data_IF_114569387394
#
_entry.id   IF_114569387394
#
_cell.length_a   1.000
_cell.length_b   1.000
_cell.length_c   1.000
_cell.angle_alpha   90.00
_cell.angle_beta   90.00
_cell.angle_gamma   90.00
#
_symmetry.space_group_name_H-M   'P 1'
#
loop_
_entity.id
_entity.type
_entity.pdbx_description
1 polymer ?
#
# COMPACT_ATOMS: atom_id res chain seq x y z
N UNK A 1 12.90 1.28 15.65
CA UNK A 1 12.02 1.69 14.72
C UNK A 1 12.44 2.21 13.30
N UNK A 2 11.88 1.77 12.47
CA UNK A 2 12.73 2.17 11.35
C UNK A 2 11.47 2.20 10.25
N UNK A 3 11.62 3.43 9.06
CA UNK A 3 11.04 3.46 7.58
C UNK A 3 11.36 2.43 6.61
N UNK A 4 10.44 1.08 6.01
CA UNK A 4 11.06 0.85 4.75
C UNK A 4 10.32 1.40 3.69
N UNK A 5 10.96 1.73 2.58
CA UNK A 5 10.74 2.16 1.57
C UNK A 5 10.46 1.03 0.77
N UNK A 6 9.61 1.11 -0.07
CA UNK A 6 9.24 -0.50 -1.30
C UNK A 6 8.76 0.55 -2.10
N UNK A 7 8.92 -0.26 -3.06
CA UNK A 7 8.70 -0.01 -4.08
C UNK A 7 7.46 -0.87 -5.37
N UNK A 8 6.30 -0.35 -5.97
CA UNK A 8 5.73 -1.73 -6.31
C UNK A 8 6.22 -1.99 -8.42
N UNK A 9 6.36 -3.30 -7.56
CA UNK A 9 6.54 -3.55 -9.17
C UNK A 9 6.13 -3.72 -10.64
N UNK A 10 4.18 -3.18 -10.21
CA UNK A 10 3.34 -2.98 -10.89
C UNK A 10 3.32 -1.38 -11.94
N UNK A 11 4.41 -0.64 -10.45
CA UNK A 11 4.93 0.54 -11.22
C UNK A 11 5.96 1.02 -12.22
N UNK A 12 6.53 -0.11 -12.34
CA UNK A 12 8.08 -0.21 -13.08
C UNK A 12 7.09 -1.27 -14.39
N UNK A 13 6.26 -1.59 -14.55
CA UNK A 13 5.55 -2.16 -15.98
C UNK A 13 5.49 -0.90 -16.79
N UNK A 14 5.62 -0.62 -18.06
CA UNK A 14 5.29 0.10 -19.50
C UNK A 14 6.13 1.05 -19.06
N UNK A 15 7.27 1.48 -18.85
CA UNK A 15 8.17 2.79 -18.00
C UNK A 15 9.17 3.24 -18.98
N UNK A 16 9.34 2.18 -20.02
CA UNK A 16 10.15 2.60 -21.06
C UNK A 16 9.66 3.42 -22.40
N UNK A 17 10.33 4.41 -22.74
CA UNK A 17 10.19 4.90 -23.99
C UNK A 17 8.88 3.78 -25.43
N UNK A 18 8.40 4.10 -25.71
CA UNK A 18 6.96 3.33 -26.42
C UNK A 18 5.94 2.42 -25.33
N UNK A 19 6.48 2.50 -24.17
CA UNK A 19 5.50 1.13 -23.23
C UNK A 19 5.88 0.33 -22.80
N UNK A 20 6.73 0.12 -23.17
CA UNK A 20 7.83 -1.46 -22.74
C UNK A 20 8.01 -1.33 -21.56
N UNK A 21 8.14 -2.66 -21.28
CA UNK A 21 8.76 -3.22 -19.41
C UNK A 21 9.70 -3.02 -19.18
N UNK A 22 10.02 -2.90 -18.22
CA UNK A 22 11.66 -2.86 -17.78
C UNK A 22 11.72 -4.58 -17.30
N UNK A 23 13.37 -5.45 -17.64
CA UNK A 23 12.95 -6.75 -17.34
C UNK A 23 13.50 -6.43 -16.05
N UNK A 24 13.00 -7.89 -15.18
CA UNK A 24 13.02 -7.78 -14.11
C UNK A 24 14.34 -7.57 -12.81
N UNK A 25 15.75 -8.51 -13.32
CA UNK A 25 16.58 -7.92 -13.22
C UNK A 25 16.91 -6.77 -12.83
N UNK A 26 16.80 -5.65 -14.24
CA UNK A 26 17.25 -4.38 -14.59
C UNK A 26 16.03 -3.55 -13.96
N UNK A 27 15.00 -3.63 -13.21
CA UNK A 27 13.83 -2.92 -12.61
C UNK A 27 14.74 -3.23 -11.33
N UNK A 28 14.86 -4.69 -10.54
CA UNK A 28 15.75 -4.52 -9.49
C UNK A 28 16.49 -4.24 -8.88
N UNK A 29 17.41 -3.84 -9.77
CA UNK A 29 18.88 -3.06 -10.04
C UNK A 29 18.44 -1.46 -9.74
N UNK A 30 17.78 -0.94 -10.48
CA UNK A 30 17.53 0.48 -10.45
C UNK A 30 16.67 0.55 -9.21
N UNK A 31 15.56 -0.02 -8.83
CA UNK A 31 15.36 0.30 -7.34
C UNK A 31 16.00 -0.19 -6.46
N UNK A 32 17.31 -1.08 -6.12
CA UNK A 32 18.35 -1.20 -5.25
C UNK A 32 19.06 0.25 -5.38
N UNK A 33 19.59 0.62 -6.39
CA UNK A 33 20.61 1.62 -6.61
C UNK A 33 19.76 3.42 -6.43
N UNK A 34 18.70 3.47 -5.95
CA UNK A 34 18.01 4.58 -5.78
C UNK A 34 17.05 4.41 -4.29
N UNK A 35 18.08 3.54 -3.92
CA UNK A 35 18.30 3.27 -2.26
C UNK A 35 16.63 2.89 -1.31
N UNK A 36 15.82 2.58 -2.42
CA UNK A 36 14.42 1.98 -1.78
C UNK A 36 14.72 0.47 -0.74
N UNK A 37 14.08 0.15 -0.05
CA UNK A 37 14.22 -0.88 1.26
C UNK A 37 13.76 -2.55 0.71
N UNK A 38 13.01 -2.33 -0.44
CA UNK A 38 12.42 -3.92 -1.03
C UNK A 38 11.45 -3.14 -2.48
N UNK A 39 10.46 -4.39 -2.41
CA UNK A 39 9.33 -3.88 -3.45
C UNK A 39 8.39 -4.74 -2.44
N UNK A 40 7.13 -4.25 -3.51
CA UNK A 40 5.80 -5.10 -3.53
C UNK A 40 5.43 -5.42 -4.91
N UNK A 41 5.55 -7.13 -4.79
CA UNK A 41 4.90 -7.76 -5.75
C UNK A 41 3.90 -9.02 -5.17
N UNK A 42 3.13 -9.42 -6.65
CA UNK A 42 2.01 -10.98 -5.90
C UNK A 42 3.18 -11.91 -5.47
N UNK A 43 2.55 -12.88 -4.80
CA UNK A 43 3.10 -14.04 -4.02
C UNK A 43 1.69 -15.09 -4.42
N UNK A 44 1.09 -15.15 -5.16
CA UNK A 44 0.72 -16.69 -5.97
C UNK A 44 1.11 -17.20 -7.16
N UNK A 45 2.41 -17.02 -7.76
CA UNK A 45 2.71 -18.07 -8.62
C UNK A 45 4.70 -18.51 -7.59
N UNK A 46 4.97 -19.43 -7.81
CA UNK A 46 5.79 -19.90 -7.11
C UNK A 46 7.18 -19.78 -8.05
N UNK A 47 6.73 -19.67 -9.70
CA UNK A 47 8.20 -19.74 -10.42
C UNK A 47 8.72 -18.42 -10.14
N UNK A 48 7.23 -17.14 -10.71
CA UNK A 48 7.90 -16.01 -10.32
C UNK A 48 8.11 -15.47 -8.93
N UNK A 49 7.87 -15.80 -7.39
CA UNK A 49 8.30 -15.38 -6.58
C UNK A 49 9.55 -15.80 -6.17
N UNK A 50 10.03 -17.27 -7.21
CA UNK A 50 11.39 -17.72 -6.83
C UNK A 50 12.73 -16.95 -7.82
N UNK A 51 12.21 -16.07 -9.01
CA UNK A 51 12.53 -15.50 -9.35
C UNK A 51 12.59 -14.04 -8.76
N UNK A 52 11.44 -13.50 -8.58
CA UNK A 52 12.14 -12.10 -7.83
C UNK A 52 12.92 -12.44 -6.71
N UNK A 53 12.50 -12.98 -5.89
CA UNK A 53 13.67 -13.83 -4.81
C UNK A 53 15.36 -13.99 -4.97
N UNK A 54 15.45 -14.11 -5.96
CA UNK A 54 16.90 -14.50 -6.90
C UNK A 54 17.62 -13.42 -6.85
N UNK A 55 16.45 -12.35 -7.27
CA UNK A 55 17.21 -10.59 -7.79
C UNK A 55 17.13 -10.36 -6.62
N UNK A 56 16.83 -10.11 -5.60
CA UNK A 56 16.26 -9.19 -4.48
C UNK A 56 17.23 -9.84 -2.99
N UNK A 57 17.81 -11.01 -2.95
CA UNK A 57 18.61 -11.20 -2.03
C UNK A 57 20.01 -10.76 -1.79
N UNK A 58 20.42 -10.67 -3.32
CA UNK A 58 22.07 -10.56 -3.69
C UNK A 58 22.39 -8.55 -3.45
N UNK A 59 20.77 -8.21 -3.70
CA UNK A 59 21.08 -6.88 -3.23
C UNK A 59 20.54 -6.15 -1.81
N UNK A 60 20.25 -7.40 -0.85
CA UNK A 60 20.01 -7.22 0.65
C UNK A 60 18.35 -6.38 0.54
N UNK A 61 17.88 -7.12 -0.44
CA UNK A 61 15.97 -6.32 -0.46
C UNK A 61 14.92 -6.87 -0.03
N UNK A 62 14.26 -6.55 0.63
CA UNK A 62 13.41 -6.99 1.46
C UNK A 62 11.60 -7.54 0.55
N UNK A 63 10.37 -7.98 0.64
CA UNK A 63 9.46 -8.18 -0.14
C UNK A 63 8.40 -7.41 0.68
N UNK A 64 7.28 -6.57 0.33
CA UNK A 64 6.08 -7.31 0.46
C UNK A 64 5.34 -8.27 -0.61
N UNK A 65 4.58 -8.78 0.17
CA UNK A 65 4.07 -10.54 -0.27
C UNK A 65 2.28 -9.88 -0.64
N UNK A 66 1.76 -9.40 -2.11
CA UNK A 66 0.29 -9.32 -2.43
C UNK A 66 -0.35 -10.51 -3.02
N UNK A 67 -1.60 -10.89 -2.50
CA UNK A 67 -2.63 -11.86 -2.95
C UNK A 67 -4.49 -11.42 -2.65
N UNK A 68 -4.45 -11.68 -3.24
CA UNK A 68 -6.09 -11.21 -3.87
C UNK A 68 -7.45 -12.38 -3.37
N UNK A 69 -7.57 -12.88 -2.35
CA UNK A 69 -8.07 -14.43 -1.80
C UNK A 69 -10.12 -13.95 -2.43
N UNK A 70 -10.69 -15.35 -2.54
CA UNK A 70 -11.91 -14.94 -2.52
C UNK A 70 -12.96 -16.07 -1.00
N UNK A 71 -11.72 -16.74 -0.22
CA UNK A 71 -11.99 -17.20 0.95
C UNK A 71 -10.65 -17.34 1.95
N UNK A 72 -10.96 -17.98 2.92
CA UNK A 72 -10.04 -18.23 3.68
C UNK A 72 -8.71 -18.73 3.31
N UNK A 73 -8.87 -20.36 2.42
CA UNK A 73 -8.20 -21.13 2.38
C UNK A 73 -7.61 -20.43 1.06
N UNK A 74 -8.20 -19.48 0.33
CA UNK A 74 -7.51 -19.29 -0.76
C UNK A 74 -6.36 -18.14 -0.03
N UNK A 75 -6.20 -17.95 0.65
CA UNK A 75 -4.67 -17.42 1.46
C UNK A 75 -3.61 -18.12 1.59
N UNK A 76 -3.77 -19.26 1.94
CA UNK A 76 -2.65 -20.39 2.56
C UNK A 76 -1.74 -20.49 1.22
N UNK A 77 -1.26 -20.96 0.02
CA UNK A 77 -0.78 -20.77 -1.11
C UNK A 77 0.42 -19.25 -1.07
N UNK A 78 -0.31 -18.23 -0.51
CA UNK A 78 0.47 -16.61 0.03
C UNK A 78 1.41 -16.85 0.63
N UNK A 79 0.57 -17.55 2.23
CA UNK A 79 1.59 -18.00 3.27
C UNK A 79 2.51 -18.73 3.00
N UNK A 80 2.56 -20.00 2.60
CA UNK A 80 3.30 -20.85 2.14
C UNK A 80 4.81 -20.83 1.19
N UNK A 81 4.62 -19.43 0.51
CA UNK A 81 4.86 -19.12 -0.55
C UNK A 81 6.30 -18.18 0.30
N UNK A 82 5.58 -16.94 1.40
CA UNK A 82 5.74 -16.09 1.97
C UNK A 82 6.86 -16.56 3.33
N UNK A 83 6.44 -17.62 3.55
CA UNK A 83 7.03 -18.62 4.33
C UNK A 83 8.43 -18.97 3.91
N UNK A 84 8.39 -19.76 2.72
CA UNK A 84 9.50 -20.05 2.41
C UNK A 84 10.60 -19.17 1.07
N UNK A 85 9.82 -17.98 1.11
CA UNK A 85 10.95 -17.33 0.49
C UNK A 85 11.37 -15.70 1.03
N UNK A 86 10.72 -16.01 1.89
CA UNK A 86 10.68 -14.43 2.73
C UNK A 86 10.12 -13.67 2.44
N UNK A 87 9.28 -12.48 3.52
CA UNK A 87 8.83 -11.23 3.03
C UNK A 87 8.73 -10.48 4.32
N UNK A 88 8.88 -9.24 4.01
CA UNK A 88 8.18 -8.11 5.50
C UNK A 88 6.90 -8.42 5.60
N UNK A 89 6.28 -8.87 4.98
CA UNK A 89 4.75 -8.95 5.49
C UNK A 89 3.99 -9.29 4.45
N UNK A 90 2.86 -9.56 4.30
CA UNK A 90 1.81 -9.95 3.56
C UNK A 90 0.76 -9.21 3.47
N UNK A 91 0.22 -8.64 2.41
CA UNK A 91 -1.11 -7.56 1.72
C UNK A 91 -1.76 -8.60 1.19
N UNK A 92 -3.27 -8.45 1.92
CA UNK A 92 -4.59 -9.26 1.42
C UNK A 92 -5.55 -7.87 0.99
N UNK A 93 -5.14 -8.05 -0.30
CA UNK A 93 -6.34 -7.16 -1.08
C UNK A 93 -7.92 -8.72 -1.08
N UNK A 94 -8.82 -8.14 -0.11
CA UNK A 94 -10.05 -9.22 -0.05
C UNK A 94 -11.20 -9.13 -1.14
N UNK A 95 -10.94 -10.10 -1.95
CA UNK A 95 -11.68 -10.23 -3.90
C UNK A 95 -13.31 -10.61 -3.26
N UNK A 96 -13.60 -9.99 -2.10
CA UNK A 96 -15.24 -10.16 -1.95
C UNK A 96 -16.03 -8.66 -2.16
N UNK A 97 -17.13 -8.62 -2.56
CA UNK A 97 -17.44 -7.58 -2.40
C UNK A 97 -18.99 -8.17 -1.88
N UNK A 98 -19.62 -7.47 -0.67
CA UNK A 98 -20.54 -8.23 0.26
C UNK A 98 -20.88 -6.80 1.16
N UNK A 99 -22.66 -7.34 1.21
CA UNK A 99 -22.86 -6.08 2.05
C UNK A 99 -23.61 -6.91 4.05
N UNK A 100 -22.98 -8.23 3.63
CA UNK A 100 -23.71 -9.02 4.40
C UNK A 100 -22.23 -8.66 5.96
N UNK A 101 -22.55 -8.11 7.22
CA UNK A 101 -21.32 -8.04 7.81
C UNK A 101 -21.00 -9.13 8.68
N UNK A 102 -22.18 -9.74 8.79
CA UNK A 102 -21.42 -11.14 9.68
C UNK A 102 -20.67 -12.07 8.80
N UNK A 103 -21.12 -12.26 6.95
CA UNK A 103 -20.26 -13.24 6.31
C UNK A 103 -18.51 -12.44 6.17
N UNK A 104 -18.57 -11.06 6.26
CA UNK A 104 -17.55 -9.99 6.33
C UNK A 104 -16.23 -10.60 7.07
N UNK A 105 -17.23 -10.23 8.43
CA UNK A 105 -16.84 -10.63 10.01
C UNK A 105 -15.88 -12.41 10.17
N UNK A 106 -16.60 -13.39 9.62
CA UNK A 106 -16.37 -14.05 9.51
C UNK A 106 -15.06 -14.34 8.76
N UNK A 107 -15.06 -14.17 7.28
CA UNK A 107 -13.93 -14.14 6.72
C UNK A 107 -12.63 -13.39 6.97
N UNK A 108 -12.83 -12.46 7.78
CA UNK A 108 -11.51 -11.62 8.08
C UNK A 108 -11.47 -12.14 9.60
N UNK A 109 -11.93 -12.89 10.38
CA UNK A 109 -11.82 -13.47 11.21
C UNK A 109 -10.87 -15.14 10.80
N UNK A 110 -11.17 -15.06 9.90
CA UNK A 110 -10.84 -16.77 9.23
C UNK A 110 -9.10 -16.62 8.84
N UNK A 111 -9.10 -15.67 8.34
CA UNK A 111 -7.25 -14.47 7.66
C UNK A 111 -6.66 -14.26 9.05
N UNK A 112 -7.31 -13.88 10.24
CA UNK A 112 -6.50 -13.29 11.53
C UNK A 112 -6.05 -14.74 12.19
N UNK A 113 -7.10 -16.15 12.08
CA UNK A 113 -6.49 -17.20 12.37
C UNK A 113 -5.38 -18.07 11.56
N UNK A 114 -5.14 -17.35 10.33
CA UNK A 114 -4.27 -17.89 9.36
C UNK A 114 -3.12 -17.42 9.86
N UNK A 115 -3.22 -15.79 9.90
CA UNK A 115 -1.91 -14.94 10.26
C UNK A 115 -1.34 -15.25 11.56
N UNK A 116 -2.17 -16.30 12.35
CA UNK A 116 -1.46 -16.55 14.04
C UNK A 116 -0.49 -17.46 13.59
N UNK A 117 -0.26 -18.05 12.58
CA UNK A 117 -0.05 -19.63 12.00
C UNK A 117 1.30 -19.53 11.77
N UNK A 118 1.69 -17.91 11.48
CA UNK A 118 2.95 -17.21 10.56
C UNK A 118 3.78 -16.45 10.96
N UNK A 119 4.92 -16.21 11.46
CA UNK A 119 5.99 -15.68 12.04
C UNK A 119 5.77 -14.23 11.17
N UNK A 120 5.21 -13.19 10.40
CA UNK A 120 5.47 -12.32 9.41
C UNK A 120 4.08 -11.26 9.49
N UNK A 121 3.94 -10.55 9.94
CA UNK A 121 2.36 -10.03 9.30
C UNK A 121 1.32 -10.29 8.30
N UNK A 122 0.35 -10.72 8.63
CA UNK A 122 -0.61 -10.33 7.36
C UNK A 122 -1.88 -9.35 7.50
N UNK A 123 -1.61 -8.19 6.65
CA UNK A 123 -2.31 -6.95 6.88
C UNK A 123 -3.45 -6.87 5.79
N UNK A 124 -4.63 -6.44 5.98
CA UNK A 124 -5.39 -6.15 4.91
C UNK A 124 -5.84 -4.86 4.47
N UNK A 125 -5.61 -4.24 3.15
CA UNK A 125 -5.75 -3.84 2.48
C UNK A 125 -7.22 -2.68 2.40
N UNK A 126 -6.85 -1.44 2.95
CA UNK A 126 -8.14 -0.80 2.51
C UNK A 126 -7.94 -0.44 0.29
N UNK A 127 -9.40 -0.90 0.14
CA UNK A 127 -9.07 -0.64 -1.07
C UNK A 127 -10.50 -0.87 -2.22
N UNK A 128 -10.15 0.25 -3.22
CA UNK A 128 -11.68 0.24 -4.23
C UNK A 128 -12.05 -0.85 -4.52
N UNK A 129 -13.29 -1.33 -4.68
CA UNK A 129 -13.82 -2.60 -4.47
C UNK A 129 -13.07 -4.02 -4.59
N UNK A 130 -13.11 -4.39 -3.37
CA UNK A 130 -12.56 -5.20 -2.23
C UNK A 130 -13.76 -5.32 -1.45
N UNK A 131 -13.61 -5.73 -0.27
CA UNK A 131 -14.51 -5.83 0.95
C UNK A 131 -14.55 -4.59 1.74
N UNK A 132 -12.99 -3.60 1.78
CA UNK A 132 -13.00 -2.60 2.80
C UNK A 132 -12.92 -1.67 1.75
N UNK A 133 -13.82 -1.72 0.41
CA UNK A 133 -13.90 -0.79 -0.49
C UNK A 133 -14.57 0.49 0.04
N UNK A 134 -15.68 0.07 1.35
CA UNK A 134 -16.73 1.36 1.69
C UNK A 134 -16.23 1.74 3.15
N UNK A 135 -15.79 3.28 3.16
CA UNK A 135 -15.14 3.67 4.32
C UNK A 135 -16.14 3.20 5.38
N UNK A 136 -17.59 3.57 5.47
CA UNK A 136 -18.36 3.55 6.75
C UNK A 136 -18.77 1.85 7.18
N UNK A 137 -18.64 1.01 6.15
CA UNK A 137 -18.53 -0.52 6.54
C UNK A 137 -17.10 -0.76 7.00
N UNK A 138 -15.90 -0.05 6.39
CA UNK A 138 -15.28 -0.76 7.06
C UNK A 138 -14.93 -0.25 8.89
N UNK A 139 -15.40 0.93 9.15
CA UNK A 139 -15.08 1.23 10.40
C UNK A 139 -16.29 0.59 11.08
N UNK A 140 -17.42 0.04 10.90
CA UNK A 140 -18.39 -0.95 11.26
C UNK A 140 -18.22 -2.10 11.86
N UNK A 141 -16.47 -2.79 10.50
CA UNK A 141 -15.81 -3.96 10.65
C UNK A 141 -14.64 -4.01 11.68
N UNK A 142 -14.21 -2.67 11.86
CA UNK A 142 -13.02 -2.13 13.02
C UNK A 142 -13.32 -2.23 14.75
N UNK A 143 -14.64 -1.90 14.64
CA UNK A 143 -15.47 -1.62 15.81
C UNK A 143 -15.84 -3.26 15.98
N UNK A 144 -15.68 -3.92 15.41
CA UNK A 144 -15.67 -5.65 15.82
C UNK A 144 -14.87 -6.07 15.79
N UNK A 145 -13.93 -5.91 15.25
CA UNK A 145 -12.62 -6.75 14.90
C UNK A 145 -11.55 -5.49 15.10
N UNK A 146 -11.16 -5.21 16.64
CA UNK A 146 -10.49 -4.08 16.80
C UNK A 146 -8.77 -4.15 16.49
N UNK A 147 -8.28 -5.51 16.54
CA UNK A 147 -6.94 -6.03 16.42
C UNK A 147 -6.79 -6.40 14.89
N UNK A 148 -7.81 -6.10 13.57
CA UNK A 148 -7.93 -6.22 12.39
C UNK A 148 -6.60 -5.03 12.70
N UNK A 149 -5.17 -5.45 11.56
CA UNK A 149 -4.09 -4.56 11.08
C UNK A 149 -4.46 -4.38 9.22
N UNK A 150 -4.24 -3.11 9.51
CA UNK A 150 -4.60 -2.63 7.62
C UNK A 150 -3.49 -2.35 6.80
N UNK A 151 -3.27 -2.60 5.65
CA UNK A 151 -2.29 -1.35 5.05
C UNK A 151 -3.54 -0.04 4.40
N UNK A 152 -2.83 0.94 4.89
CA UNK A 152 -3.63 2.25 4.71
C UNK A 152 -3.52 2.42 3.25
N UNK A 153 -4.70 2.17 2.32
CA UNK A 153 -4.22 2.99 1.22
C UNK A 153 -5.36 4.11 0.89
N UNK A 154 -5.11 5.28 1.20
CA UNK A 154 -6.25 6.06 1.47
C UNK A 154 -6.88 6.81 0.50
N UNK A 155 -5.77 6.27 -0.80
CA UNK A 155 -6.99 7.19 -2.02
C UNK A 155 -8.07 6.33 -2.73
N UNK A 156 -8.45 4.90 -2.49
CA UNK A 156 -9.60 4.44 -2.40
C UNK A 156 -10.33 5.07 -1.52
N UNK A 157 -10.48 5.84 -0.41
CA UNK A 157 -11.56 6.34 0.14
C UNK A 157 -11.68 8.03 -0.65
N UNK A 158 -10.70 8.56 -0.39
CA UNK A 158 -11.16 9.51 -1.21
C UNK A 158 -11.25 9.56 -2.12
N UNK A 159 -10.99 9.46 -3.21
CA UNK A 159 -12.10 9.09 -4.41
C UNK A 159 -13.66 8.04 -4.69
N UNK A 160 -13.44 7.21 -4.02
CA UNK A 160 -14.53 6.37 -3.28
C UNK A 160 -16.02 7.06 -2.25
N UNK A 161 -15.46 7.83 -1.89
CA UNK A 161 -16.37 8.50 -1.39
C UNK A 161 -16.68 9.83 -1.81
N UNK A 162 -15.52 10.48 -2.69
CA UNK A 162 -15.47 11.72 -3.37
C UNK A 162 -15.14 12.68 -1.83
N UNK A 163 -14.55 12.30 -1.25
CA UNK A 163 -13.90 13.29 -0.22
C UNK A 163 -12.78 14.61 -0.88
N UNK A 164 -13.21 15.78 -0.57
CA UNK A 164 -13.06 16.77 -0.71
C UNK A 164 -11.34 17.08 0.30
N UNK A 165 -11.31 18.15 0.20
CA UNK A 165 -10.03 18.21 1.35
C UNK A 165 -10.47 18.32 2.51
N UNK A 166 -10.47 17.85 3.42
CA UNK A 166 -10.47 17.70 4.85
C UNK A 166 -9.91 17.97 5.73
N UNK A 167 -8.60 19.31 5.35
CA UNK A 167 -8.82 20.42 6.02
C UNK A 167 -9.93 21.08 6.75
N UNK A 168 -10.94 20.87 6.37
CA UNK A 168 -12.20 21.58 6.72
C UNK A 168 -13.34 20.73 7.54
N UNK A 169 -12.92 19.95 7.56
CA UNK A 169 -14.12 18.49 7.19
C UNK A 169 -13.54 17.63 8.21
N UNK A 170 -13.71 18.10 10.37
CA UNK A 170 -13.33 17.17 11.00
C UNK A 170 -13.96 16.07 11.36
N UNK A 171 -14.86 15.75 10.88
CA UNK A 171 -15.49 14.51 10.79
C UNK A 171 -14.82 13.55 9.61
N UNK A 172 -14.66 14.33 8.32
CA UNK A 172 -14.12 13.47 7.51
C UNK A 172 -13.08 12.99 8.09
N UNK A 173 -12.25 14.41 8.26
CA UNK A 173 -10.88 13.56 8.70
C UNK A 173 -10.73 12.83 10.26
N UNK A 174 -11.76 12.90 11.15
CA UNK A 174 -11.50 11.97 12.28
C UNK A 174 -11.86 10.15 11.97
N UNK A 175 -12.39 10.12 10.76
CA UNK A 175 -13.20 8.62 10.23
C UNK A 175 -11.49 8.63 9.52
N UNK A 176 -10.80 9.28 8.53
CA UNK A 176 -9.51 8.64 7.79
C UNK A 176 -8.52 7.90 9.01
N UNK A 177 -8.47 9.21 10.55
CA UNK A 177 -8.06 8.76 11.23
C UNK A 177 -8.35 7.66 12.10
N UNK A 178 -9.19 7.72 12.18
CA UNK A 178 -10.06 6.08 12.70
C UNK A 178 -9.64 5.15 11.96
N UNK A 179 -9.40 4.70 11.00
CA UNK A 179 -8.58 3.97 9.67
C UNK A 179 -7.50 3.59 9.90
N UNK A 180 -6.58 4.81 9.99
CA UNK A 180 -5.02 4.81 10.26
C UNK A 180 -4.69 4.45 11.66
N UNK A 181 -5.98 4.23 12.80
CA UNK A 181 -5.18 3.71 13.88
C UNK A 181 -4.58 2.16 13.85
N UNK A 182 -5.38 1.64 13.01
CA UNK A 182 -5.09 0.15 11.95
C UNK A 182 -4.40 -0.20 11.48
N UNK A 183 -3.59 1.31 11.18
CA UNK A 183 -2.45 0.84 9.81
C UNK A 183 -1.65 0.33 10.40
N UNK A 184 -0.62 -0.69 9.85
CA UNK A 184 0.55 -1.13 10.04
C UNK A 184 1.44 -1.34 8.90
N UNK A 185 1.22 -0.77 7.62
CA UNK A 185 1.64 -0.39 6.94
C UNK A 185 0.89 0.57 5.94
N UNK A 186 1.28 1.50 4.56
CA UNK A 186 1.12 2.45 3.84
C UNK A 186 0.94 1.85 2.38
N UNK A 187 0.29 2.36 1.65
CA UNK A 187 0.51 2.13 -0.02
C UNK A 187 0.33 4.09 -0.23
N UNK A 188 1.40 4.37 -0.66
CA UNK A 188 1.89 5.77 -0.75
C UNK A 188 1.06 6.75 -2.56
N UNK A 189 -0.56 6.02 -2.54
CA UNK A 189 -1.53 6.84 -3.56
C UNK A 189 -1.64 8.05 -3.06
N UNK A 190 -1.59 9.18 -3.94
CA UNK A 190 -2.03 10.24 -3.69
C UNK A 190 -3.23 10.16 -5.11
N UNK A 191 -4.79 10.64 -4.78
CA UNK A 191 -5.92 10.74 -5.44
C UNK A 191 -6.64 12.38 -4.87
N UNK A 192 -7.72 12.60 -5.87
CA UNK A 192 -8.75 13.62 -4.90
C UNK A 192 -10.02 12.78 -5.40
N UNK A 193 -11.38 13.38 -5.07
CA UNK A 193 -12.25 13.32 -5.03
C UNK A 193 -12.83 11.96 -6.94
N UNK A 194 -12.22 13.26 -7.76
CA UNK A 194 -12.27 12.34 -9.22
C UNK A 194 -11.58 11.57 -9.65
N UNK A 195 -10.30 11.31 -9.55
CA UNK A 195 -8.89 10.65 -10.22
C UNK A 195 -8.42 9.54 -8.69
N UNK A 196 -8.18 8.69 -9.05
CA UNK A 196 -7.54 7.74 -7.49
C UNK A 196 -6.00 7.85 -8.35
N UNK A 197 -5.28 8.37 -8.65
CA UNK A 197 -4.17 8.91 -8.99
C UNK A 197 -3.76 10.06 -9.53
N UNK A 198 -3.13 10.75 -9.13
CA UNK A 198 -2.75 12.04 -9.04
C UNK A 198 -1.21 11.89 -10.25
N UNK A 199 -1.40 12.65 -11.27
CA UNK A 199 -0.18 13.73 -11.41
C UNK A 199 0.74 14.42 -10.29
N UNK A 200 1.13 13.99 -9.29
CA UNK A 200 2.02 15.03 -8.15
C UNK A 200 2.53 15.74 -8.32
N UNK A 201 3.41 15.85 -9.89
CA UNK A 201 4.13 16.89 -9.99
C UNK A 201 3.50 17.91 -10.40
N UNK A 202 2.72 18.05 -10.64
CA UNK A 202 1.47 19.07 -11.46
C UNK A 202 1.35 20.08 -10.10
N UNK A 203 1.43 21.46 -10.53
CA UNK A 203 0.64 22.27 -9.68
C UNK A 203 -0.44 22.34 -9.16
N UNK A 204 -1.25 22.16 -9.76
CA UNK A 204 -3.08 21.62 -9.17
C UNK A 204 -3.45 20.80 -8.41
N UNK A 205 -2.42 20.31 -8.36
CA UNK A 205 -2.47 18.49 -7.41
C UNK A 205 -1.66 18.60 -6.22
N UNK A 206 -0.56 20.33 -5.99
CA UNK A 206 -0.17 20.10 -4.90
C UNK A 206 -0.96 19.92 -3.51
N UNK A 207 -2.30 20.87 -3.16
CA UNK A 207 -3.12 20.86 -2.58
C UNK A 207 -3.47 19.20 -1.86
N UNK A 208 -3.64 17.89 -2.58
CA UNK A 208 -3.64 17.16 -2.62
C UNK A 208 -2.81 16.26 -2.19
N UNK A 209 -1.57 16.56 -2.36
CA UNK A 209 -0.24 16.25 -2.33
C UNK A 209 -0.32 16.58 -0.37
N UNK A 210 -0.33 17.87 -0.27
CA UNK A 210 -0.44 18.58 1.44
C UNK A 210 -0.82 17.82 2.26
N UNK A 211 -2.63 17.60 1.60
CA UNK A 211 -3.10 16.60 2.40
C UNK A 211 -2.63 15.40 2.75
N UNK A 212 -2.46 14.44 1.56
CA UNK A 212 -2.01 13.52 1.79
C UNK A 212 -0.73 12.99 3.01
N UNK A 213 0.45 13.95 2.86
CA UNK A 213 1.45 14.82 3.98
C UNK A 213 0.74 14.84 4.82
N UNK A 214 -0.08 15.61 5.26
CA UNK A 214 -0.81 15.65 6.68
C UNK A 214 -1.27 14.36 7.37
N UNK A 215 -1.64 13.56 6.35
CA UNK A 215 -2.51 12.41 7.12
C UNK A 215 -1.42 11.42 7.57
N UNK A 216 -0.41 11.10 6.40
CA UNK A 216 0.31 10.04 6.85
C UNK A 216 1.65 10.70 7.99
N UNK A 217 1.70 12.04 8.29
CA UNK A 217 2.47 11.89 9.05
C UNK A 217 1.58 12.14 10.30
N UNK A 218 0.27 12.31 10.27
CA UNK A 218 -0.08 11.97 11.80
C UNK A 218 -0.54 10.06 11.64
N UNK A 219 -0.63 9.00 11.23
CA UNK A 219 -0.51 8.19 10.47
C UNK A 219 1.01 7.37 11.10
N UNK A 220 1.33 8.09 10.36
CA UNK A 220 3.41 7.76 11.07
C UNK A 220 3.48 7.89 12.64
N UNK A 221 3.38 8.78 12.84
CA UNK A 221 3.39 9.41 14.40
C UNK A 221 2.19 8.49 15.00
N UNK A 222 1.12 7.92 14.94
CA UNK A 222 0.38 7.58 15.62
C UNK A 222 1.00 6.01 15.48
N UNK A 223 1.49 5.61 14.46
CA UNK A 223 2.13 3.86 14.78
C UNK A 223 3.62 4.23 15.21
N UNK A 224 4.32 5.06 15.28
CA UNK A 224 5.22 5.28 16.31
C UNK A 224 5.32 4.98 17.75
N UNK A 225 4.06 5.41 18.25
CA UNK A 225 3.34 5.77 19.61
C UNK A 225 3.47 4.31 20.76
N UNK A 226 2.95 3.10 19.31
CA UNK A 226 2.31 2.12 19.11
C UNK A 226 2.79 0.76 19.00
N UNK A 227 4.61 1.62 18.22
CA UNK A 227 5.29 0.03 17.77
C UNK A 227 6.38 -0.01 18.88
N UNK A 228 6.60 -1.24 18.25
CA UNK A 228 7.95 -1.76 20.29
C UNK A 228 9.39 -1.44 19.39
N UNK A 229 10.15 -1.80 20.42
CA UNK A 229 11.60 -1.49 19.63
C UNK A 229 11.61 -2.42 18.59
N UNK A 230 12.07 -1.91 17.65
CA UNK A 230 13.04 -3.05 16.57
C UNK A 230 11.98 -2.85 15.17
N UNK A 231 10.24 -2.95 15.76
CA UNK A 231 9.83 -2.55 14.42
C UNK A 231 9.92 -2.01 13.41
N UNK A 232 9.60 -1.95 12.27
CA UNK A 232 9.47 -1.30 10.98
C UNK A 232 8.10 -1.19 10.16
N UNK A 233 7.64 -0.07 10.12
CA UNK A 233 6.81 0.53 9.04
C UNK A 233 7.10 0.64 7.99
N UNK A 234 6.14 0.28 6.65
CA UNK A 234 6.54 -0.15 5.12
C UNK A 234 5.13 0.91 4.96
N UNK A 235 6.25 1.70 3.32
CA UNK A 235 5.40 2.65 2.99
C UNK A 235 6.19 2.34 1.57
N UNK A 236 5.02 2.04 1.15
CA UNK A 236 5.28 1.54 -0.90
C UNK A 236 4.88 2.81 -1.38
N UNK A 237 5.57 3.09 -2.82
CA UNK A 237 5.30 3.97 -3.79
C UNK A 237 4.30 2.83 -5.07
N UNK A 238 3.09 3.45 -4.49
CA UNK A 238 2.32 2.01 -5.33
C UNK A 238 1.71 3.18 -6.48
N UNK A 239 2.01 3.66 -7.28
CA UNK A 239 1.83 3.93 -8.40
C UNK A 239 1.52 2.97 -9.52
N UNK A 240 -0.07 2.78 -9.52
CA UNK A 240 -0.27 1.59 -11.13
C UNK A 240 0.02 2.50 -12.61
N UNK A 241 0.42 1.44 -13.15
CA UNK A 241 0.29 1.38 -14.53
C UNK A 241 -1.57 1.55 -15.17
N UNK A 242 -1.34 2.03 -16.32
CA UNK A 242 -2.28 1.99 -17.07
C UNK A 242 -3.49 0.78 -17.11
N UNK A 243 -4.53 1.29 -16.54
CA UNK A 243 -5.14 2.63 -16.65
C UNK A 243 -5.45 3.48 -15.19
N UNK A 244 -4.77 3.65 -14.40
CA UNK A 244 -4.47 3.88 -13.51
C UNK A 244 -3.59 5.23 -13.55
N UNK A 245 -2.83 4.97 -14.28
CA UNK A 245 -1.83 6.70 -14.60
C UNK A 245 -2.27 6.70 -15.48
N UNK A 246 -2.73 8.30 -15.48
CA UNK A 246 -3.67 9.24 -16.92
C UNK A 246 -2.54 9.52 -18.18
N UNK A 247 -3.39 9.14 -19.25
CA UNK A 247 -2.89 9.04 -20.31
C UNK A 247 -3.47 10.13 -21.29
N UNK A 248 -2.18 10.70 -22.40
CA UNK A 248 -2.14 11.48 -23.00
C UNK A 248 -3.37 10.75 -24.58
N UNK A 249 -3.13 12.05 -25.38
CA UNK A 249 -3.90 11.22 -26.60
C UNK A 249 -3.35 10.55 -27.42
N UNK A 250 -2.28 10.03 -27.28
CA UNK A 250 -1.25 8.96 -27.71
C UNK A 250 -1.44 7.98 -26.95
N UNK A 251 -1.95 7.63 -25.85
CA UNK A 251 -2.24 6.29 -25.02
C UNK A 251 -0.65 6.70 -23.95
N UNK A 252 0.06 7.43 -23.78
CA UNK A 252 1.10 7.43 -23.02
C UNK A 252 1.09 7.51 -21.75
N UNK A 253 1.65 7.68 -20.44
CA UNK A 253 1.64 8.36 -19.60
C UNK A 253 1.78 9.66 -19.43
N UNK A 254 0.82 10.52 -18.94
CA UNK A 254 1.24 11.65 -18.90
C UNK A 254 2.54 12.75 -18.45
N UNK A 255 3.08 11.57 -17.48
CA UNK A 255 3.98 11.97 -16.25
C UNK A 255 4.95 10.72 -16.11
N UNK A 256 5.91 11.25 -15.90
CA UNK A 256 6.93 9.97 -15.36
C UNK A 256 7.13 9.46 -14.39
N UNK A 257 6.44 7.82 -14.19
CA UNK A 257 6.07 6.98 -12.75
C UNK A 257 6.87 7.02 -12.10
N UNK A 258 8.20 6.24 -12.91
CA UNK A 258 9.18 6.13 -12.00
C UNK A 258 9.60 8.09 -11.41
N UNK A 259 9.47 8.94 -12.07
CA UNK A 259 10.42 10.36 -11.11
C UNK A 259 9.21 10.67 -10.31
N UNK A 260 7.85 9.85 -10.22
CA UNK A 260 6.60 10.77 -9.24
C UNK A 260 6.75 9.64 -8.07
N UNK A 261 7.39 8.21 -8.48
CA UNK A 261 7.91 7.40 -7.54
C UNK A 261 9.07 7.73 -6.30
N UNK A 262 9.89 8.61 -6.85
CA UNK A 262 11.30 8.91 -6.17
C UNK A 262 10.54 10.23 -5.02
N UNK A 263 10.00 10.70 -6.17
CA UNK A 263 9.06 11.56 -5.06
C UNK A 263 8.30 11.87 -3.79
N UNK A 264 7.61 10.57 -3.98
CA UNK A 264 6.77 9.66 -3.12
C UNK A 264 8.15 9.33 -1.45
N UNK A 265 8.55 8.54 -2.53
CA UNK A 265 9.97 8.02 -1.32
C UNK A 265 10.61 9.33 -0.73
N UNK A 266 10.86 10.12 -1.69
CA UNK A 266 11.07 11.77 -0.56
C UNK A 266 10.64 12.00 0.46
N UNK A 267 9.29 12.58 -0.36
CA UNK A 267 8.16 12.67 0.66
C UNK A 267 8.11 12.28 1.79
N UNK A 268 7.78 10.62 2.00
CA UNK A 268 7.80 10.03 2.77
C UNK A 268 9.02 9.67 3.97
N UNK A 269 10.26 9.76 3.04
CA UNK A 269 11.42 10.01 4.17
C UNK A 269 11.31 11.34 5.29
N UNK A 270 11.24 12.16 4.80
CA UNK A 270 10.91 13.82 5.15
C UNK A 270 9.51 13.88 5.98
N UNK A 271 8.77 13.36 6.03
CA UNK A 271 7.61 12.98 6.91
C UNK A 271 8.28 12.06 7.67
N UNK A 272 8.96 10.84 8.09
CA UNK A 272 9.21 10.02 8.41
C UNK A 272 10.39 10.94 9.87
N UNK A 273 11.34 11.30 8.90
CA UNK A 273 12.48 12.24 9.80
C UNK A 273 11.77 13.40 10.77
N UNK A 274 10.60 14.07 10.29
CA UNK A 274 9.90 15.14 11.15
C UNK A 274 9.33 14.24 12.18
N UNK A 275 8.55 13.40 12.03
CA UNK A 275 7.85 12.25 13.13
C UNK A 275 8.95 12.35 14.23
N UNK A 276 10.16 11.53 13.38
CA UNK A 276 11.06 10.85 14.44
C UNK A 276 12.08 11.94 15.15
N UNK A 277 11.97 13.51 15.15
CA UNK A 277 12.50 14.59 15.50
C UNK A 277 11.90 15.08 16.34
N UNK A 278 9.84 15.32 16.52
CA UNK A 278 9.05 15.60 17.30
C UNK A 278 8.77 14.51 18.58
N UNK A 279 9.28 13.09 18.40
CA UNK A 279 9.11 12.52 19.46
C UNK A 279 10.10 12.26 20.81
#
# INVERSE_FOLDING_TARGET
MKLLILQSMWAMENILPGGDTLPLPEAVRRIAEHGFAGVTDHFTDRRHVRRLTQELRPLGLTAEAQCFPKSVDELQPTLELAAEFGCHHVTIQPDVRTRDKAAALALLRGWQRLAEQVDFPVLVETHRYRLTNDLFFTLELLEELPSLRLVGDLSHYVAGHELPLVEGDPQAEAQLREIMRHCHAYHGRVSNCEQVQLPISFAQHQPWVEQYRRLWRWGFANWCARAAPGDSLAFTCELGTRPYAITGADGQDITDRWAESLQLKQLAETIWAEVRQGL
#
